data_IF_393232522665
#
_entry.id   IF_393232522665
#
_cell.length_a   1.000
_cell.length_b   1.000
_cell.length_c   1.000
_cell.angle_alpha   90.00
_cell.angle_beta   90.00
_cell.angle_gamma   90.00
#
_symmetry.space_group_name_H-M   'P 1'
#
loop_
_entity.id
_entity.type
_entity.pdbx_description
1 polymer ?
#
# COMPACT_ATOMS: atom_id res chain seq x y z
N UNK A 1 7.35 -0.86 7.11
CA UNK A 1 7.85 0.24 7.31
C UNK A 1 7.98 0.37 8.82
N UNK A 2 7.41 -0.22 9.29
CA UNK A 2 7.55 0.16 11.09
C UNK A 2 9.38 -0.40 11.27
N UNK A 3 9.46 -1.73 10.52
CA UNK A 3 10.50 -2.45 10.94
C UNK A 3 11.54 -1.59 9.86
N UNK A 4 11.20 -1.12 9.29
CA UNK A 4 12.47 0.06 8.30
C UNK A 4 12.79 1.70 8.91
N UNK A 5 11.74 1.68 10.09
CA UNK A 5 11.64 3.07 10.45
C UNK A 5 11.27 3.97 9.79
N UNK A 6 10.17 3.71 9.01
CA UNK A 6 10.23 4.77 8.15
C UNK A 6 8.46 5.53 8.43
N UNK A 7 8.35 6.70 8.45
CA UNK A 7 7.02 7.55 8.70
C UNK A 7 6.13 7.03 7.41
N UNK A 8 4.45 7.58 7.40
CA UNK A 8 3.59 6.93 6.44
C UNK A 8 3.75 7.68 5.42
N UNK A 9 4.59 8.65 4.72
CA UNK A 9 5.04 9.22 3.79
C UNK A 9 6.37 8.11 3.39
N UNK A 10 6.93 7.37 3.84
CA UNK A 10 8.14 6.66 3.59
C UNK A 10 9.34 7.05 3.58
N UNK A 11 9.50 8.14 5.14
CA UNK A 11 10.84 8.98 4.79
C UNK A 11 10.78 8.39 6.18
N UNK A 12 12.27 8.21 6.37
CA UNK A 12 12.62 7.81 8.33
C UNK A 12 12.73 8.89 8.89
N UNK A 13 12.36 8.47 10.06
CA UNK A 13 11.58 9.45 11.28
C UNK A 13 11.47 8.87 12.17
N UNK A 14 11.25 9.08 13.72
CA UNK A 14 12.15 9.25 14.60
C UNK A 14 10.57 8.11 15.22
N UNK A 15 11.37 7.43 16.27
CA UNK A 15 10.23 6.17 16.71
C UNK A 15 8.77 6.53 16.59
N UNK A 16 8.48 8.15 17.28
CA UNK A 16 7.00 8.24 18.08
C UNK A 16 6.49 8.40 16.70
N UNK A 17 7.05 9.10 15.34
CA UNK A 17 6.27 8.88 14.16
C UNK A 17 6.25 7.66 14.08
N UNK A 18 7.40 6.59 13.75
CA UNK A 18 7.01 5.49 13.05
C UNK A 18 5.97 4.21 13.52
N UNK A 19 5.67 4.77 15.38
CA UNK A 19 4.99 3.61 15.67
C UNK A 19 3.03 4.25 15.21
N UNK A 20 3.22 5.28 15.13
CA UNK A 20 2.17 6.13 14.24
C UNK A 20 1.70 5.46 13.08
N UNK A 21 2.78 4.96 12.45
CA UNK A 21 2.81 5.03 10.80
C UNK A 21 1.82 3.97 10.71
N UNK A 22 1.41 2.28 11.05
CA UNK A 22 0.46 1.54 10.61
C UNK A 22 -0.88 2.25 10.59
N UNK A 23 -0.61 2.88 11.58
CA UNK A 23 -2.51 3.69 11.94
C UNK A 23 -2.78 5.07 11.37
N UNK A 24 -1.80 5.28 10.61
CA UNK A 24 -1.84 6.50 9.72
C UNK A 24 -2.32 5.87 8.46
N UNK A 25 -1.96 5.01 8.26
CA UNK A 25 -1.82 4.23 6.65
C UNK A 25 -3.07 3.50 6.85
N UNK A 26 -3.12 3.06 7.92
CA UNK A 26 -4.77 2.37 7.81
C UNK A 26 -6.29 3.28 7.62
N UNK A 27 -5.94 4.74 8.53
CA UNK A 27 -6.70 5.59 8.32
C UNK A 27 -7.02 6.23 7.01
N UNK A 28 -5.71 6.39 6.24
CA UNK A 28 -6.38 7.12 4.81
C UNK A 28 -6.52 6.40 3.95
N UNK A 29 -6.34 5.07 4.24
CA UNK A 29 -6.96 3.68 3.51
C UNK A 29 -8.24 3.66 3.65
N UNK A 30 -8.65 4.04 4.53
CA UNK A 30 -9.94 3.71 5.28
C UNK A 30 -10.93 4.59 4.53
N UNK A 31 -10.18 5.86 5.03
CA UNK A 31 -11.46 7.38 4.47
C UNK A 31 -11.32 7.10 2.88
N UNK A 32 -10.25 6.93 2.10
CA UNK A 32 -10.33 6.46 0.79
C UNK A 32 -11.10 5.53 0.20
N UNK A 33 -11.12 4.60 0.96
CA UNK A 33 -12.18 3.35 0.40
C UNK A 33 -13.29 3.77 0.48
N UNK A 34 -13.63 4.32 1.31
CA UNK A 34 -15.34 4.90 2.27
C UNK A 34 -15.90 6.03 0.93
N UNK A 35 -14.75 6.99 0.43
CA UNK A 35 -15.06 8.10 0.30
C UNK A 35 -14.88 7.11 -1.82
N UNK A 36 -14.18 6.43 -1.90
CA UNK A 36 -14.39 5.91 -3.13
C UNK A 36 -15.63 5.25 -3.01
N UNK A 37 -16.20 4.22 -2.86
CA UNK A 37 -17.43 3.47 -2.39
C UNK A 37 -18.62 4.47 -2.24
N UNK A 38 -18.54 5.55 -1.58
CA UNK A 38 -19.12 6.67 -1.74
C UNK A 38 -19.77 7.33 -2.98
N UNK A 39 -18.59 7.26 -4.03
CA UNK A 39 -18.55 8.26 -5.26
C UNK A 39 -18.92 7.28 -6.57
N UNK A 40 -19.16 5.70 -6.23
CA UNK A 40 -19.17 4.46 -7.18
C UNK A 40 -20.66 4.97 -7.88
N UNK A 41 -20.61 5.01 -9.20
CA UNK A 41 -21.46 4.97 -9.88
C UNK A 41 -22.98 4.09 -9.39
N UNK A 42 -23.87 4.86 -9.59
CA UNK A 42 -25.17 3.48 -9.35
C UNK A 42 -25.80 3.35 -10.53
N UNK A 43 -26.24 1.82 -9.64
CA UNK A 43 -26.92 1.49 -11.36
C UNK A 43 -28.68 1.70 -11.17
N UNK A 44 -29.58 2.34 -11.55
CA UNK A 44 -30.72 2.99 -11.92
C UNK A 44 -31.69 2.02 -12.69
N UNK A 45 -32.06 1.87 -12.58
CA UNK A 45 -34.16 1.08 -13.41
C UNK A 45 -34.55 2.06 -14.40
N UNK A 46 -34.51 2.28 -15.69
CA UNK A 46 -35.19 3.08 -16.17
C UNK A 46 -36.34 2.46 -16.91
N UNK A 47 -37.87 3.24 -16.70
CA UNK A 47 -38.76 2.30 -16.88
C UNK A 47 -39.10 2.77 -18.38
N UNK A 48 -39.24 2.51 -19.45
CA UNK A 48 -39.59 2.83 -20.95
C UNK A 48 -41.36 3.46 -20.26
N UNK A 49 -41.73 4.07 -20.14
CA UNK A 49 -43.29 4.25 -20.60
C UNK A 49 -43.92 3.91 -21.47
N UNK A 50 -43.42 3.29 -23.17
CA UNK A 50 -43.93 3.39 -23.90
C UNK A 50 -44.11 2.19 -23.99
N UNK A 51 -43.33 0.81 -23.35
CA UNK A 51 -43.38 -0.44 -23.52
C UNK A 51 -43.33 -1.10 -22.27
N UNK A 52 -43.54 -0.24 -21.01
CA UNK A 52 -43.02 -1.36 -20.05
C UNK A 52 -42.12 -2.22 -19.49
N UNK A 53 -41.24 -2.26 -20.15
CA UNK A 53 -40.22 -2.89 -20.59
C UNK A 53 -38.55 -2.33 -19.32
N UNK A 54 -38.67 -3.08 -18.38
CA UNK A 54 -37.39 -2.12 -17.10
C UNK A 54 -36.14 -2.31 -17.70
N UNK A 55 -35.37 -1.25 -18.02
CA UNK A 55 -33.60 -1.64 -18.84
C UNK A 55 -32.79 -0.91 -17.66
N UNK A 56 -31.78 -1.69 -17.17
CA UNK A 56 -30.52 -1.32 -16.41
C UNK A 56 -29.87 0.16 -17.19
N UNK A 57 -29.67 1.11 -16.24
CA UNK A 57 -29.00 2.26 -16.72
C UNK A 57 -28.10 2.31 -15.71
N UNK A 58 -26.59 2.54 -16.29
CA UNK A 58 -25.53 2.50 -15.24
C UNK A 58 -24.92 4.34 -15.29
N UNK A 59 -25.01 4.95 -14.44
CA UNK A 59 -24.46 6.26 -14.59
C UNK A 59 -23.04 6.09 -14.97
N UNK A 60 -22.66 7.32 -15.63
CA UNK A 60 -21.42 7.53 -16.18
C UNK A 60 -20.46 8.01 -14.34
N UNK A 61 -19.59 7.33 -14.03
CA UNK A 61 -18.68 7.66 -13.23
C UNK A 61 -18.15 9.09 -13.43
N UNK A 62 -18.36 9.59 -11.98
CA UNK A 62 -18.16 11.04 -12.03
C UNK A 62 -16.66 11.19 -11.91
N UNK A 63 -15.91 12.35 -12.21
CA UNK A 63 -14.68 13.13 -12.03
C UNK A 63 -14.06 13.00 -10.75
N UNK A 64 -15.02 12.92 -10.25
CA UNK A 64 -14.19 12.92 -8.50
C UNK A 64 -14.24 11.40 -8.38
N UNK A 65 -14.78 10.60 -8.88
CA UNK A 65 -14.58 9.04 -8.46
C UNK A 65 -13.12 8.60 -9.28
N UNK A 66 -12.77 8.84 -10.07
CA UNK A 66 -11.71 8.72 -11.38
C UNK A 66 -10.49 9.96 -10.70
N UNK A 67 -10.90 10.98 -10.09
CA UNK A 67 -9.53 11.98 -9.66
C UNK A 67 -9.16 11.62 -8.11
N UNK A 68 -10.00 10.61 -7.26
CA UNK A 68 -9.84 10.08 -6.47
C UNK A 68 -9.13 8.23 -6.43
N UNK A 69 -9.42 7.81 -7.33
CA UNK A 69 -8.60 6.62 -7.80
C UNK A 69 -7.15 6.52 -8.39
N UNK A 70 -7.10 7.50 -9.26
CA UNK A 70 -5.92 8.02 -9.69
C UNK A 70 -5.02 8.48 -8.51
N UNK A 71 -5.46 9.53 -7.75
CA UNK A 71 -4.74 10.30 -6.63
C UNK A 71 -4.41 9.14 -5.61
N UNK A 72 -5.02 8.22 -5.21
CA UNK A 72 -5.20 6.99 -4.14
C UNK A 72 -3.78 5.58 -5.19
N UNK A 73 -3.76 6.12 -6.81
CA UNK A 73 -2.85 4.75 -7.18
C UNK A 73 -1.06 5.66 -7.18
N UNK A 74 -1.65 7.25 -7.42
CA UNK A 74 -0.37 7.46 -7.38
C UNK A 74 0.35 7.63 -5.96
N UNK A 75 -0.34 7.86 -4.75
CA UNK A 75 0.03 7.32 -3.91
C UNK A 75 0.88 6.37 -3.19
N UNK A 76 -0.05 4.80 -3.35
CA UNK A 76 -0.08 3.87 -3.44
C UNK A 76 1.47 3.27 -4.18
N UNK A 77 1.43 3.64 -5.44
CA UNK A 77 2.97 3.47 -5.81
C UNK A 77 4.18 4.33 -5.37
N UNK A 78 4.11 5.97 -5.10
CA UNK A 78 5.04 6.07 -4.05
C UNK A 78 5.38 5.74 -3.34
N UNK A 79 4.78 5.47 -1.96
CA UNK A 79 4.85 4.52 -1.01
C UNK A 79 5.85 3.23 -1.30
N UNK A 80 5.43 2.46 -2.01
CA UNK A 80 5.36 1.15 -2.52
C UNK A 80 7.39 1.56 -3.04
N UNK A 81 7.20 2.09 -3.96
CA UNK A 81 8.83 2.45 -4.58
C UNK A 81 9.90 2.98 -3.87
N UNK A 82 9.38 3.70 -2.67
CA UNK A 82 10.05 4.30 -1.63
C UNK A 82 10.45 3.07 -0.59
N UNK A 83 9.35 2.40 -0.40
CA UNK A 83 10.03 1.60 0.41
C UNK A 83 10.65 0.25 -0.07
N UNK A 84 10.74 -0.08 -1.60
CA UNK A 84 11.06 -0.94 -1.96
C UNK A 84 12.91 -0.32 -2.21
N UNK A 85 13.01 0.62 -2.51
CA UNK A 85 14.23 1.76 -2.66
C UNK A 85 14.84 1.99 -1.83
N UNK A 86 14.18 1.69 -0.43
CA UNK A 86 14.91 1.86 0.91
C UNK A 86 15.66 -0.18 1.71
N UNK A 87 14.62 -1.16 1.04
CA UNK A 87 15.22 -2.28 1.07
C UNK A 87 16.05 -2.74 0.35
N UNK A 88 16.33 -2.26 -0.77
CA UNK A 88 17.15 -2.59 -1.61
C UNK A 88 18.59 -1.78 -1.26
N UNK A 89 18.64 -0.94 -1.01
CA UNK A 89 19.90 -0.15 -0.22
C UNK A 89 20.40 -0.77 0.94
N UNK A 90 19.26 -1.08 1.96
CA UNK A 90 19.44 -2.10 2.83
C UNK A 90 20.68 -3.18 2.67
N UNK A 91 20.16 -3.99 1.35
CA UNK A 91 20.21 -5.22 1.46
C UNK A 91 21.37 -5.53 -0.01
N UNK A 92 21.65 -4.09 -0.18
CA UNK A 92 22.76 -4.02 -1.29
C UNK A 92 22.51 -4.42 -2.63
N UNK A 93 20.84 -4.69 -3.24
CA UNK A 93 20.27 -5.56 -4.36
C UNK A 93 20.24 -4.62 -5.64
N UNK A 94 21.39 -4.65 -6.69
CA UNK A 94 21.64 -4.10 -7.64
C UNK A 94 20.15 -4.00 -8.66
N UNK A 95 20.19 -2.63 -9.06
CA UNK A 95 18.97 -2.40 -10.50
C UNK A 95 19.67 -3.97 -10.92
N UNK A 96 18.30 -3.97 -12.06
CA UNK A 96 18.32 -5.30 -13.19
C UNK A 96 17.79 -4.13 -14.02
N UNK A 97 16.78 -4.46 -14.66
CA UNK A 97 16.95 -4.08 -16.10
C UNK A 97 16.44 -2.74 -16.75
N UNK A 98 15.43 -2.21 -15.72
CA UNK A 98 15.32 -0.90 -15.83
C UNK A 98 15.70 -0.01 -15.14
N UNK A 99 16.80 -0.11 -14.52
CA UNK A 99 17.69 1.00 -13.85
C UNK A 99 17.27 1.38 -12.41
N UNK A 100 17.32 2.70 -12.68
CA UNK A 100 16.82 3.51 -11.62
C UNK A 100 15.43 3.21 -11.72
N UNK A 101 14.22 2.95 -12.50
CA UNK A 101 13.09 2.93 -12.88
C UNK A 101 12.58 1.65 -12.04
N UNK A 102 13.32 0.52 -12.14
CA UNK A 102 12.90 -0.52 -11.69
C UNK A 102 11.78 -0.15 -10.36
N UNK A 103 12.07 -0.22 -9.58
CA UNK A 103 11.10 0.08 -8.48
C UNK A 103 9.53 0.38 -8.72
N UNK A 104 9.26 1.77 -10.00
CA UNK A 104 8.40 2.18 -10.08
C UNK A 104 7.93 0.63 -11.23
N UNK A 105 8.73 0.28 -11.95
CA UNK A 105 8.14 -0.89 -12.90
C UNK A 105 7.62 -1.80 -11.81
N UNK A 106 8.00 -2.63 -11.11
CA UNK A 106 7.66 -3.72 -9.63
C UNK A 106 6.94 -2.89 -9.13
N UNK A 107 6.35 -1.88 -9.06
CA UNK A 107 5.24 -1.44 -8.25
C UNK A 107 4.03 -1.17 -8.91
N UNK A 108 4.17 -0.59 -10.50
CA UNK A 108 3.05 -0.74 -11.46
C UNK A 108 2.67 -2.15 -11.96
N UNK A 109 3.33 -2.78 -11.76
CA UNK A 109 3.02 -4.10 -12.60
C UNK A 109 2.75 -5.31 -11.99
N UNK A 110 3.62 -5.11 -10.84
CA UNK A 110 3.08 -6.45 -10.01
C UNK A 110 3.09 -5.84 -8.52
N UNK A 111 2.47 -5.00 -8.02
CA UNK A 111 2.07 -4.36 -6.55
C UNK A 111 2.41 -5.36 -5.96
N UNK A 112 0.93 -6.29 -5.30
CA UNK A 112 0.96 -6.84 -4.23
C UNK A 112 2.35 -7.86 -4.31
N UNK A 113 3.02 -8.67 -5.27
CA UNK A 113 4.28 -9.37 -5.22
C UNK A 113 5.08 -8.63 -4.62
N UNK A 114 5.34 -7.02 -5.05
CA UNK A 114 6.66 -6.64 -4.68
C UNK A 114 6.10 -6.04 -3.34
N UNK A 115 5.07 -5.95 -2.75
CA UNK A 115 5.04 -5.59 -1.19
C UNK A 115 4.95 -6.90 -0.34
N UNK A 116 4.60 -8.10 -0.96
CA UNK A 116 4.78 -9.48 -0.43
C UNK A 116 6.54 -9.84 -0.35
N UNK A 117 7.09 -9.43 -1.24
CA UNK A 117 8.97 -9.81 -1.30
C UNK A 117 9.14 -9.36 -0.54
N UNK A 118 9.07 -7.33 0.13
CA UNK A 118 9.65 -6.64 1.19
C UNK A 118 9.56 -6.58 2.18
N UNK A 119 8.14 -7.53 2.06
CA UNK A 119 7.47 -7.86 3.96
C UNK A 119 8.27 -9.01 4.08
N UNK A 120 8.63 -9.76 3.40
CA UNK A 120 9.90 -11.26 3.95
C UNK A 120 11.11 -10.41 3.63
N UNK A 121 11.98 -9.85 3.14
CA UNK A 121 13.07 -9.19 3.53
C UNK A 121 12.86 -8.13 4.54
N UNK A 122 12.06 -8.07 5.21
CA UNK A 122 11.98 -7.11 6.43
C UNK A 122 12.24 -7.38 8.08
N UNK A 123 12.23 -9.06 7.45
CA UNK A 123 12.51 -10.03 8.71
C UNK A 123 13.30 -10.90 7.94
N UNK A 124 14.78 -11.63 9.20
CA UNK A 124 15.48 -12.76 9.05
C UNK A 124 14.88 -13.82 9.76
N UNK A 125 13.99 -14.50 9.06
CA UNK A 125 13.23 -15.80 9.16
C UNK A 125 14.09 -16.70 8.81
N UNK A 126 15.35 -16.56 8.75
CA UNK A 126 16.32 -18.21 8.97
C UNK A 126 16.74 -18.23 10.08
N UNK A 127 16.82 -16.83 10.91
CA UNK A 127 17.31 -17.09 12.60
C UNK A 127 15.91 -16.80 13.55
N UNK A 128 14.90 -15.89 12.99
CA UNK A 128 13.62 -15.91 13.80
C UNK A 128 12.82 -16.53 12.93
N UNK A 129 11.88 -17.61 14.02
CA UNK A 129 10.81 -17.79 13.78
C UNK A 129 9.19 -16.41 14.02
N UNK A 130 8.47 -16.71 12.65
CA UNK A 130 7.22 -15.62 12.55
C UNK A 130 6.68 -16.21 14.11
N UNK A 131 5.89 -14.45 14.09
CA UNK A 131 5.02 -15.01 15.74
C UNK A 131 3.72 -14.09 15.31
N UNK A 132 2.83 -15.01 15.19
CA UNK A 132 1.50 -14.18 15.21
C UNK A 132 1.11 -12.93 16.83
N UNK A 133 -0.09 -12.16 16.35
CA UNK A 133 -0.48 -11.73 17.37
C UNK A 133 0.65 -10.46 18.32
N UNK A 134 1.76 -10.02 17.54
CA UNK A 134 3.14 -9.47 17.62
C UNK A 134 3.07 -7.97 16.92
N UNK A 135 3.62 -6.71 17.76
CA UNK A 135 3.08 -5.86 16.78
C UNK A 135 3.99 -5.67 15.72
N UNK A 136 5.38 -6.83 15.34
CA UNK A 136 6.25 -6.71 14.05
C UNK A 136 6.12 -7.87 13.67
N UNK A 137 5.26 -9.19 13.63
CA UNK A 137 5.32 -10.46 13.38
C UNK A 137 6.55 -11.16 14.22
N UNK A 138 7.07 -10.44 14.97
CA UNK A 138 8.53 -11.28 15.22
C UNK A 138 8.27 -12.03 16.76
N UNK A 139 9.10 -13.04 17.30
CA UNK A 139 8.71 -13.47 18.63
C UNK A 139 10.03 -12.60 19.57
N UNK A 140 9.60 -12.54 21.09
CA UNK A 140 10.25 -11.66 22.09
C UNK A 140 11.35 -12.25 21.93
N UNK A 141 11.98 -13.14 21.89
CA UNK A 141 13.21 -13.74 21.82
C UNK A 141 13.98 -12.19 21.12
N UNK A 142 13.59 -12.17 20.04
CA UNK A 142 14.27 -11.58 18.75
C UNK A 142 14.79 -9.98 19.06
N UNK A 143 13.92 -9.32 20.32
CA UNK A 143 13.81 -8.14 20.25
C UNK A 143 15.36 -7.72 21.17
N UNK A 144 15.88 -8.01 20.67
CA UNK A 144 17.64 -7.31 20.76
C UNK A 144 18.73 -7.78 19.65
N UNK A 145 19.78 -7.26 19.57
CA UNK A 145 20.04 -5.51 19.52
C UNK A 145 19.61 -4.86 18.16
N UNK A 146 19.26 -3.42 18.80
CA UNK A 146 18.46 -2.70 18.10
C UNK A 146 20.14 -2.16 16.78
N UNK A 147 19.96 -2.43 15.57
CA UNK A 147 20.87 -1.97 14.95
C UNK A 147 21.02 -0.49 14.44
N UNK A 148 21.22 0.23 14.90
CA UNK A 148 21.55 1.60 14.37
C UNK A 148 22.24 1.65 13.08
N UNK A 149 21.70 2.71 12.25
CA UNK A 149 22.25 2.38 11.14
C UNK A 149 22.75 4.14 10.89
#
# INVERSE_FOLDING_TARGET
>A
MTRLKMNWKAQPAPPEEVKNTFRNMVIVTVVMVITMVMTTPQFDIDIDDEFDNPTIVQEDPSVTYHFLQFTYFVYALYVVMKVRKAVRERDSIPAGKCGNLEDVCCAYFCGCCTVSQMSRQTANYDDEQAAFFTSDGLTVTAQTPVMVV
#
